data_IF_575102882681
#
_entry.id   IF_575102882681
#
_cell.length_a   1.000
_cell.length_b   1.000
_cell.length_c   1.000
_cell.angle_alpha   90.00
_cell.angle_beta   90.00
_cell.angle_gamma   90.00
#
_symmetry.space_group_name_H-M   'P 1'
#
loop_
_entity.id
_entity.type
_entity.pdbx_description
1 polymer ?
#
# COMPACT_ATOMS: atom_id res chain seq x y z
N UNK A 1 -30.04 -7.78 12.58
CA UNK A 1 -28.75 -7.16 11.80
C UNK A 1 -29.87 -5.72 10.91
N UNK A 2 -30.96 -7.06 10.11
CA UNK A 2 -31.77 -6.16 9.09
C UNK A 2 -32.16 -4.89 9.21
N UNK A 3 -32.24 -4.03 10.65
CA UNK A 3 -33.44 -3.33 11.11
C UNK A 3 -32.90 -2.21 12.02
N UNK A 4 -32.07 -2.66 13.38
CA UNK A 4 -32.33 -1.78 14.73
C UNK A 4 -30.84 -2.10 15.12
N UNK A 5 -29.87 -3.24 15.01
CA UNK A 5 -29.13 -3.53 15.32
C UNK A 5 -27.65 -3.48 15.43
N UNK A 6 -27.49 -2.03 14.33
CA UNK A 6 -26.29 -0.97 13.59
C UNK A 6 -25.49 -1.43 12.70
N UNK A 7 -25.30 -3.27 12.41
CA UNK A 7 -24.62 -3.36 11.11
C UNK A 7 -25.32 -2.89 10.27
N UNK A 8 -24.86 -3.17 9.04
CA UNK A 8 -25.30 -3.13 7.72
C UNK A 8 -25.59 -4.66 6.85
N UNK A 9 -26.63 -5.06 6.79
CA UNK A 9 -27.39 -6.40 6.10
C UNK A 9 -26.95 -6.06 4.69
N UNK A 10 -26.16 -5.27 4.32
CA UNK A 10 -25.87 -5.26 2.90
C UNK A 10 -24.94 -5.90 2.72
N UNK A 11 -24.88 -7.55 2.49
CA UNK A 11 -23.71 -8.64 2.52
C UNK A 11 -23.70 -9.28 1.75
N UNK A 12 -22.08 -9.79 1.17
CA UNK A 12 -22.10 -10.74 0.06
C UNK A 12 -22.61 -11.98 0.13
N UNK A 13 -23.59 -12.42 -1.12
CA UNK A 13 -24.15 -13.46 -1.33
C UNK A 13 -23.03 -14.54 -2.45
N UNK A 14 -23.75 -15.41 -2.80
CA UNK A 14 -23.64 -16.55 -4.16
C UNK A 14 -21.88 -16.98 -3.68
N UNK A 15 -21.93 -17.06 -2.11
CA UNK A 15 -20.50 -17.73 -1.44
C UNK A 15 -19.29 -16.55 -1.43
N UNK A 16 -19.24 -15.48 -1.90
CA UNK A 16 -18.65 -14.62 -2.03
C UNK A 16 -17.77 -13.49 -0.76
N UNK A 17 -18.51 -13.54 0.13
CA UNK A 17 -18.56 -13.47 1.77
C UNK A 17 -17.15 -14.59 2.22
N UNK A 18 -16.55 -15.64 1.41
CA UNK A 18 -14.94 -15.87 1.86
C UNK A 18 -14.06 -15.11 1.32
N UNK A 19 -13.73 -13.64 0.37
CA UNK A 19 -13.39 -13.35 0.03
C UNK A 19 -13.92 -11.55 0.14
N UNK A 20 -15.10 -10.90 0.14
CA UNK A 20 -15.65 -10.00 0.43
C UNK A 20 -16.00 -9.58 1.80
N UNK A 21 -16.45 -8.26 2.21
CA UNK A 21 -17.09 -8.07 3.50
C UNK A 21 -17.93 -7.30 3.26
N UNK A 22 -19.13 -7.25 4.37
CA UNK A 22 -20.13 -6.22 4.23
C UNK A 22 -20.38 -5.53 4.24
N UNK A 23 -20.73 -4.50 3.61
CA UNK A 23 -20.91 -2.93 3.39
C UNK A 23 -20.41 -2.10 4.74
N UNK A 24 -19.61 -1.23 4.63
CA UNK A 24 -19.20 -0.35 5.50
C UNK A 24 -18.45 0.77 5.30
N UNK A 25 -18.00 1.47 6.35
CA UNK A 25 -17.71 3.26 5.67
C UNK A 25 -16.54 3.14 5.05
N UNK A 26 -15.85 1.64 5.23
CA UNK A 26 -14.15 1.97 4.30
C UNK A 26 -14.87 1.28 2.73
N UNK A 27 -15.72 1.21 2.12
CA UNK A 27 -16.36 1.25 0.84
C UNK A 27 -16.86 2.70 0.55
N UNK A 28 -16.57 3.38 1.37
CA UNK A 28 -16.92 4.96 0.62
C UNK A 28 -15.72 5.97 1.04
N UNK A 29 -14.28 5.42 1.71
CA UNK A 29 -13.40 5.75 1.60
C UNK A 29 -12.21 5.16 0.87
N UNK A 30 -11.29 6.13 0.58
CA UNK A 30 -10.06 5.45 -0.05
C UNK A 30 -8.71 5.66 0.90
N UNK A 31 -7.98 4.67 1.07
CA UNK A 31 -6.42 4.97 2.06
C UNK A 31 -5.56 5.41 0.60
N UNK A 32 -4.48 6.10 1.51
CA UNK A 32 -3.25 6.61 0.64
C UNK A 32 -2.90 7.04 1.54
N UNK A 33 -0.81 5.92 1.08
CA UNK A 33 -0.15 6.16 2.01
C UNK A 33 1.00 7.25 1.40
N UNK A 34 1.02 7.73 2.34
CA UNK A 34 2.07 8.45 2.32
C UNK A 34 3.55 8.28 2.96
N UNK A 35 4.71 8.06 2.83
CA UNK A 35 6.14 8.26 2.70
C UNK A 35 6.95 8.73 2.36
N UNK A 36 7.84 9.30 3.74
CA UNK A 36 8.80 10.02 3.44
C UNK A 36 10.23 9.66 4.47
N UNK A 37 11.41 10.23 3.41
CA UNK A 37 12.09 9.73 4.43
C UNK A 37 13.13 11.10 4.63
N UNK A 38 13.97 11.20 6.11
CA UNK A 38 14.99 11.62 6.12
C UNK A 38 16.03 11.30 4.98
N UNK A 39 17.47 12.03 4.65
CA UNK A 39 18.33 11.51 3.84
C UNK A 39 19.08 10.37 4.91
N UNK A 40 19.06 10.72 6.16
CA UNK A 40 20.02 9.59 7.39
C UNK A 40 19.10 8.56 6.84
N UNK A 41 17.11 8.15 6.91
CA UNK A 41 16.36 7.05 6.82
C UNK A 41 16.67 6.64 5.43
N UNK A 42 16.90 7.46 4.26
CA UNK A 42 17.09 6.65 2.68
C UNK A 42 18.39 6.51 3.09
N UNK A 43 19.37 7.03 3.81
CA UNK A 43 20.56 6.10 4.05
C UNK A 43 20.77 4.72 4.32
N UNK A 44 20.52 4.13 5.24
CA UNK A 44 20.22 3.15 5.88
C UNK A 44 19.30 2.13 5.04
N UNK A 45 18.18 2.30 4.05
CA UNK A 45 17.55 1.49 2.97
C UNK A 45 18.49 1.73 2.08
N UNK A 46 19.63 2.46 1.48
CA UNK A 46 20.32 2.59 0.00
C UNK A 46 20.77 1.26 -0.44
N UNK A 47 21.26 0.70 0.47
CA UNK A 47 22.19 -0.65 -0.28
C UNK A 47 21.45 -1.58 -0.73
N UNK A 48 20.08 -1.50 0.05
CA UNK A 48 19.12 -3.10 -0.53
C UNK A 48 18.43 -2.18 -1.78
N UNK A 49 17.87 -0.82 -1.69
CA UNK A 49 17.71 -0.32 -2.90
C UNK A 49 17.99 -0.88 -4.66
N UNK A 50 19.79 -0.06 -4.00
CA UNK A 50 20.63 -0.32 -4.94
C UNK A 50 20.56 -1.89 -5.57
N UNK A 51 21.01 -2.29 -4.73
CA UNK A 51 20.98 -4.14 -4.98
C UNK A 51 19.48 -4.39 -5.94
N UNK A 52 18.52 -4.11 -5.35
CA UNK A 52 16.95 -4.54 -5.90
C UNK A 52 17.07 -3.79 -7.38
N UNK A 53 17.70 -2.76 -7.53
CA UNK A 53 17.23 -2.27 -8.89
C UNK A 53 18.06 -3.03 -9.77
N UNK A 54 19.32 -3.00 -9.35
CA UNK A 54 20.36 -3.93 -10.39
C UNK A 54 20.12 -5.40 -10.66
N UNK A 55 19.25 -6.09 -9.63
CA UNK A 55 18.90 -7.21 -10.48
C UNK A 55 17.61 -7.00 -10.83
N UNK A 56 16.84 -6.29 -10.87
CA UNK A 56 15.14 -6.05 -11.53
C UNK A 56 15.89 -5.36 -13.28
N UNK A 57 17.08 -4.86 -13.43
CA UNK A 57 17.25 -4.17 -14.35
C UNK A 57 16.87 -2.95 -14.41
N UNK A 58 16.71 -2.23 -13.67
CA UNK A 58 15.93 -0.68 -13.48
C UNK A 58 17.02 0.29 -13.17
N UNK A 59 17.57 0.86 -14.55
CA UNK A 59 19.11 1.57 -14.05
C UNK A 59 18.00 3.45 -13.87
N UNK A 60 16.90 3.50 -14.18
CA UNK A 60 16.32 5.24 -13.69
C UNK A 60 15.76 4.89 -12.37
N UNK A 61 15.28 3.72 -11.58
CA UNK A 61 15.24 3.58 -9.99
C UNK A 61 16.12 3.94 -9.34
N UNK A 62 17.34 3.50 -10.18
CA UNK A 62 19.23 3.49 -9.06
C UNK A 62 19.33 4.91 -9.61
N UNK A 63 20.06 5.47 -10.74
CA UNK A 63 20.21 7.00 -10.83
C UNK A 63 19.27 7.47 -9.84
N UNK A 64 18.08 7.57 -9.60
CA UNK A 64 16.98 8.63 -8.63
C UNK A 64 17.55 8.47 -7.26
N UNK A 65 18.01 7.29 -6.79
CA UNK A 65 18.91 7.50 -5.62
C UNK A 65 20.35 7.83 -5.54
N UNK A 66 21.42 7.63 -6.57
CA UNK A 66 22.29 8.14 -6.59
C UNK A 66 22.45 9.25 -6.29
N UNK A 67 21.22 10.24 -7.19
CA UNK A 67 21.55 11.47 -7.25
C UNK A 67 20.73 11.97 -5.91
N UNK A 68 20.42 11.34 -4.76
CA UNK A 68 19.98 12.23 -3.72
C UNK A 68 21.32 11.89 -2.31
N UNK A 69 22.43 11.34 -2.94
CA UNK A 69 23.23 11.21 -2.53
C UNK A 69 24.46 11.31 -3.33
N UNK A 70 24.50 11.97 -4.32
CA UNK A 70 25.65 13.01 -4.83
C UNK A 70 25.92 14.63 -4.51
#
# INVERSE_FOLDING_TARGET
GDYVAGPSHVLPTGGTARFFSGLGISDFVKSSHIISYTKKGLEKARSSLEKLAEMEGLPKHLESVKMRFK
#
